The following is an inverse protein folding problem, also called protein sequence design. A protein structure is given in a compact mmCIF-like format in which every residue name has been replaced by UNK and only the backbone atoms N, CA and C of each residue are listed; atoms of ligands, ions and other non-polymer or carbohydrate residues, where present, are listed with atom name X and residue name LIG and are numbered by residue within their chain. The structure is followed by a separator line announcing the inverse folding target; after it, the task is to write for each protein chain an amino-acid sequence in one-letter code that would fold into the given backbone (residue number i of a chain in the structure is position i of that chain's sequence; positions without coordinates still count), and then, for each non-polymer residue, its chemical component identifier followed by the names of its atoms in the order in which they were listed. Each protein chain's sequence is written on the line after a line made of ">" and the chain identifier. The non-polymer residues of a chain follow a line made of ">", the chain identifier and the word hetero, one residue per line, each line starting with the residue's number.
data_IF_852448062284
#
_entry.id   IF_852448062284
#
_cell.length_a   1.000
_cell.length_b   1.000
_cell.length_c   1.000
_cell.angle_alpha   90.00
_cell.angle_beta   90.00
_cell.angle_gamma   90.00
#
_symmetry.space_group_name_H-M   'P 1'
#
loop_
_entity.id
_entity.type
_entity.pdbx_description
1 polymer ?
#
# COMPACT_ATOMS: atom_id res chain seq x y z
N UNK A 1 -4.12 -15.15 14.52
CA UNK A 1 -3.01 -15.73 12.93
C UNK A 1 -2.29 -14.68 13.17
N UNK A 2 -1.08 -15.46 12.95
CA UNK A 2 0.15 -14.81 13.09
C UNK A 2 0.64 -14.52 11.39
N UNK A 3 0.93 -12.94 11.44
CA UNK A 3 1.51 -12.59 10.29
C UNK A 3 2.75 -12.87 9.84
N UNK A 4 3.21 -12.93 8.45
CA UNK A 4 4.45 -13.19 8.28
C UNK A 4 5.28 -11.88 8.24
N UNK A 5 6.11 -11.80 8.36
CA UNK A 5 6.93 -10.83 8.74
C UNK A 5 7.12 -9.88 8.05
N UNK A 6 7.05 -8.58 7.90
CA UNK A 6 6.85 -7.57 6.82
C UNK A 6 8.59 -7.42 6.63
N UNK A 7 8.58 -7.61 5.27
CA UNK A 7 9.97 -6.98 4.87
C UNK A 7 10.61 -5.60 4.92
N UNK A 8 11.84 -5.56 4.84
CA UNK A 8 11.97 -4.22 5.35
C UNK A 8 11.37 -2.94 4.63
N UNK A 9 11.76 -1.81 5.45
CA UNK A 9 10.52 -0.43 4.82
C UNK A 9 11.15 0.11 3.81
N UNK A 10 10.03 0.20 2.91
CA UNK A 10 10.91 0.41 1.77
C UNK A 10 11.39 2.14 1.44
N UNK A 11 12.39 2.56 1.40
CA UNK A 11 12.48 4.05 0.96
C UNK A 11 12.22 4.81 0.67
N UNK A 12 11.69 6.52 1.23
CA UNK A 12 10.77 6.95 0.84
C UNK A 12 9.61 7.04 1.00
N UNK A 13 9.09 5.65 1.44
CA UNK A 13 7.55 5.41 1.88
C UNK A 13 7.11 5.82 3.06
N UNK A 14 6.29 6.84 3.18
CA UNK A 14 5.82 7.90 4.67
C UNK A 14 4.51 6.82 5.32
N UNK A 15 4.06 5.85 4.62
CA UNK A 15 2.86 5.19 5.50
C UNK A 15 3.02 4.01 4.50
N UNK A 16 2.54 2.47 4.99
CA UNK A 16 2.11 1.59 4.95
C UNK A 16 0.79 0.91 5.23
N UNK A 17 -0.29 0.70 4.47
CA UNK A 17 -1.23 0.20 5.04
C UNK A 17 -1.85 -1.28 4.64
N UNK A 18 -2.07 -1.99 5.60
CA UNK A 18 -2.15 -3.59 5.39
C UNK A 18 -3.52 -3.69 4.89
N UNK A 19 -3.90 -4.26 3.56
CA UNK A 19 -4.75 -4.47 2.42
C UNK A 19 -5.55 -5.31 3.35
N UNK A 20 -6.75 -5.77 3.14
CA UNK A 20 -8.01 -6.97 3.20
C UNK A 20 -7.00 -8.06 2.92
N UNK A 21 -6.60 -7.91 2.06
CA UNK A 21 -6.21 -9.47 1.05
C UNK A 21 -5.26 -9.78 2.21
N UNK A 22 -3.91 -8.94 2.48
CA UNK A 22 -3.01 -9.41 3.12
C UNK A 22 -3.57 -9.70 4.82
N UNK A 23 -4.51 -9.30 5.15
CA UNK A 23 -5.42 -9.50 6.68
C UNK A 23 -5.82 -11.06 6.33
N UNK A 24 -6.66 -11.41 5.50
CA UNK A 24 -6.95 -12.58 5.14
C UNK A 24 -5.84 -13.59 4.66
N UNK A 25 -4.81 -13.32 4.06
CA UNK A 25 -3.79 -14.60 3.69
C UNK A 25 -2.54 -14.77 4.91
N UNK A 26 -2.81 -13.63 5.99
CA UNK A 26 -1.85 -13.23 6.73
C UNK A 26 -0.31 -12.66 6.21
N UNK A 27 -0.26 -11.72 5.02
CA UNK A 27 0.87 -11.69 4.40
C UNK A 27 0.43 -10.05 4.88
N UNK A 28 1.76 -9.59 5.76
CA UNK A 28 2.30 -8.36 5.50
C UNK A 28 2.56 -7.58 4.61
N UNK A 29 3.12 -8.09 3.66
CA UNK A 29 3.66 -7.32 2.39
C UNK A 29 2.61 -6.99 1.66
N UNK A 30 1.13 -7.71 1.92
CA UNK A 30 0.07 -6.81 1.17
C UNK A 30 -0.43 -5.88 1.62
N UNK A 31 0.01 -4.77 0.78
CA UNK A 31 0.06 -3.20 1.15
C UNK A 31 -0.03 -2.23 0.46
N UNK A 32 -0.72 -0.99 1.01
CA UNK A 32 -0.82 0.19 0.04
C UNK A 32 0.39 0.45 0.15
N UNK A 33 1.43 1.08 -0.42
CA UNK A 33 2.47 2.10 0.06
C UNK A 33 1.83 3.50 -0.26
N UNK A 34 2.65 4.47 0.24
CA UNK A 34 2.31 5.51 0.31
C UNK A 34 3.47 6.26 0.46
N UNK A 35 3.72 7.27 -0.74
CA UNK A 35 5.62 8.00 -0.39
C UNK A 35 4.99 9.48 -1.14
N UNK A 36 6.20 10.08 -0.64
CA UNK A 36 6.07 11.80 -1.05
C UNK A 36 7.58 12.34 -1.24
N UNK A 37 6.87 13.02 -2.60
CA UNK A 37 8.45 13.85 -2.59
C UNK A 37 8.46 14.94 -2.65
N UNK A 38 9.37 16.28 -2.75
CA UNK A 38 9.01 17.87 -2.58
C UNK A 38 7.48 18.35 -3.29
N UNK A 39 7.09 17.71 -4.46
CA UNK A 39 6.06 18.15 -5.16
C UNK A 39 4.73 17.27 -5.41
N UNK A 40 4.59 15.73 -5.16
CA UNK A 40 3.85 14.88 -5.25
C UNK A 40 3.66 13.84 -3.85
N UNK A 41 2.34 13.16 -3.75
CA UNK A 41 1.85 12.38 -3.28
C UNK A 41 1.95 11.30 -3.95
N UNK A 42 2.22 10.05 -3.83
CA UNK A 42 1.95 8.77 -4.46
C UNK A 42 1.48 8.20 -3.27
N UNK A 43 0.80 6.99 -3.75
CA UNK A 43 -0.02 5.68 -3.28
C UNK A 43 0.19 4.24 -4.28
N UNK A 44 0.53 3.35 -3.89
CA UNK A 44 0.22 2.07 -4.67
C UNK A 44 0.14 1.10 -3.97
N UNK A 45 -0.75 0.29 -4.38
CA UNK A 45 -1.39 -0.88 -4.11
C UNK A 45 -0.34 -2.19 -4.42
N UNK A 46 0.71 -3.11 -3.79
CA UNK A 46 1.45 -4.15 -4.32
C UNK A 46 0.63 -5.26 -4.88
N UNK A 47 -0.65 -5.23 -4.51
CA UNK A 47 -1.56 -6.69 -4.89
C UNK A 47 -1.65 -6.16 -6.20
N UNK A 48 -2.54 -5.68 -6.20
CA UNK A 48 -3.52 -4.94 -7.92
C UNK A 48 -2.23 -3.98 -8.73
N UNK A 49 -1.58 -3.48 -8.08
CA UNK A 49 -0.68 -2.55 -8.75
C UNK A 49 -1.79 -1.17 -9.15
N UNK A 50 -2.67 -0.97 -8.51
CA UNK A 50 -3.18 0.43 -8.79
C UNK A 50 -2.77 1.41 -7.68
N UNK A 51 -2.88 2.74 -8.86
CA UNK A 51 -2.05 3.77 -8.14
C UNK A 51 -2.43 5.21 -7.83
N UNK A 52 -2.23 6.03 -7.02
CA UNK A 52 -3.00 7.56 -6.70
C UNK A 52 -1.64 8.37 -6.86
N UNK A 53 -1.85 9.10 -7.67
CA UNK A 53 -0.80 10.56 -7.61
C UNK A 53 -1.37 11.55 -7.72
N UNK A 54 -0.89 12.58 -6.22
CA UNK A 54 -1.53 13.96 -6.66
C UNK A 54 -0.61 15.25 -6.53
N UNK A 55 -0.38 16.21 -7.02
CA UNK A 55 0.55 17.32 -7.23
C UNK A 55 -0.23 18.01 -5.29
N UNK A 56 0.93 18.28 -4.77
CA UNK A 56 0.68 19.08 -3.81
C UNK A 56 0.06 18.55 -2.58
N UNK A 57 -1.19 17.94 -2.59
CA UNK A 57 -2.26 17.20 -1.68
C UNK A 57 -2.26 15.62 -1.27
N UNK A 58 -1.22 15.49 -0.21
CA UNK A 58 -0.77 14.40 0.35
C UNK A 58 -2.09 13.86 1.41
N UNK A 59 -2.62 14.40 1.66
CA UNK A 59 -4.15 14.02 2.18
C UNK A 59 -4.85 13.10 1.52
N UNK A 60 -5.58 13.52 -0.36
CA UNK A 60 -6.05 13.06 -0.92
C UNK A 60 -5.77 11.56 -1.43
N UNK A 61 -4.17 11.57 -1.33
CA UNK A 61 -3.12 10.18 -1.43
C UNK A 61 -3.73 9.66 -0.67
N UNK A 62 -3.33 9.83 0.62
CA UNK A 62 -3.94 8.80 1.81
C UNK A 62 -5.14 8.45 1.78
N UNK A 63 -6.12 9.51 1.90
CA UNK A 63 -7.54 8.92 1.85
C UNK A 63 -8.04 7.76 0.83
N UNK A 64 -7.50 7.93 -0.20
CA UNK A 64 -7.27 7.18 -1.37
C UNK A 64 -6.75 5.68 -0.89
N UNK A 65 -5.74 5.69 -0.15
CA UNK A 65 -4.88 4.78 -0.16
C UNK A 65 -5.55 4.04 1.08
N UNK A 66 -6.17 4.49 2.47
CA UNK A 66 -7.09 3.77 3.21
C UNK A 66 -8.09 3.19 2.93
N UNK A 67 -9.14 3.83 1.77
CA UNK A 67 -10.47 3.36 0.70
C UNK A 67 -9.84 2.06 0.33
N UNK A 68 -9.14 2.09 -0.50
CA UNK A 68 -7.96 1.14 -1.03
C UNK A 68 -7.78 -0.11 -0.63
N UNK A 69 -7.33 0.43 0.35
CA UNK A 69 -6.31 -1.16 1.68
C UNK A 69 -7.71 -1.40 1.97
N UNK A 70 -8.82 -0.87 2.62
CA UNK A 70 -9.93 -1.89 3.67
C UNK A 70 -10.51 -2.49 2.45
N UNK A 71 -10.43 -2.19 1.12
CA UNK A 71 -11.57 -2.92 -0.09
C UNK A 71 -10.63 -3.76 -0.76
N UNK A 72 -9.52 -3.88 -0.86
CA UNK A 72 -8.57 -4.39 -1.52
C UNK A 72 -8.76 -6.40 -1.40
N UNK A 73 -9.41 -6.61 -2.70
CA UNK A 73 -9.18 -8.05 -2.84
C UNK A 73 -8.06 -9.08 -3.59
N UNK A 74 -7.55 -8.31 -4.00
CA UNK A 74 -6.05 -8.61 -5.04
C UNK A 74 -5.16 -9.63 -4.56
N UNK A 75 -5.03 -10.96 -5.12
CA UNK A 75 -3.69 -11.71 -4.66
C UNK A 75 -2.75 -11.34 -4.84
N UNK A 76 -1.73 -11.00 -4.70
CA UNK A 76 -0.26 -10.65 -4.58
C UNK A 76 0.50 -11.44 -5.89
N UNK A 77 1.16 -10.86 -7.12
CA UNK A 77 1.72 -11.62 -8.09
C UNK A 77 2.51 -12.70 -7.26
N UNK A 78 2.67 -13.80 -7.61
CA UNK A 78 3.56 -14.74 -7.35
C UNK A 78 4.81 -14.37 -7.95
N UNK A 79 6.05 -13.64 -7.25
CA UNK A 79 7.45 -13.70 -7.64
C UNK A 79 7.89 -15.05 -7.94
N UNK A 80 7.82 -15.38 -8.76
CA UNK A 80 8.67 -16.72 -9.35
C UNK A 80 10.55 -16.49 -9.40
#
# INVERSE_FOLDING_TARGET
>A
MSLKAPTAWPQGVTARLLTYAGELLGDADVTVDVSADDIHANARCTACGSKSTRYGYASDVLEWAQEHATKCRALPRPTA
#
